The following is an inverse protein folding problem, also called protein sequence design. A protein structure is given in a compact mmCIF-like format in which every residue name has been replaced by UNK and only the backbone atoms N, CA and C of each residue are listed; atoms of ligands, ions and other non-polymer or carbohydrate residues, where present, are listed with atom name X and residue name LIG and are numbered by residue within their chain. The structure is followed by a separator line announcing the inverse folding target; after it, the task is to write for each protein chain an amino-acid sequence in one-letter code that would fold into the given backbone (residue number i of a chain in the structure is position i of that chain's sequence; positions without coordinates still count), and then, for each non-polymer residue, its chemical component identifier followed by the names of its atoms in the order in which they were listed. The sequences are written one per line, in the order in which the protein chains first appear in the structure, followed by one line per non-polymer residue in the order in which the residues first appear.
data_IF_675997971385
#
_entry.id   IF_675997971385
#
_cell.length_a   1.000
_cell.length_b   1.000
_cell.length_c   1.000
_cell.angle_alpha   90.00
_cell.angle_beta   90.00
_cell.angle_gamma   90.00
#
_symmetry.space_group_name_H-M   'P 1'
#
loop_
_entity.id
_entity.type
_entity.pdbx_description
1 polymer ?
#
# COMPACT_ATOMS: atom_id res chain seq x y z
N UNK A 1 22.76 -14.56 -48.26
CA UNK A 1 22.42 -13.23 -47.18
C UNK A 1 21.30 -13.24 -46.19
N UNK A 2 20.21 -12.77 -47.24
CA UNK A 2 18.77 -12.95 -46.31
C UNK A 2 18.53 -13.77 -45.47
N UNK A 3 18.98 -15.05 -45.58
CA UNK A 3 18.35 -16.04 -44.66
C UNK A 3 18.68 -15.81 -43.35
N UNK A 4 20.36 -15.68 -43.47
CA UNK A 4 21.31 -15.36 -42.36
C UNK A 4 21.05 -14.28 -41.74
N UNK A 5 20.25 -13.08 -42.22
CA UNK A 5 20.44 -12.22 -41.57
C UNK A 5 18.80 -12.12 -40.58
N UNK A 6 17.87 -12.79 -41.31
CA UNK A 6 16.29 -13.58 -40.68
C UNK A 6 16.81 -14.38 -39.79
N UNK A 7 17.73 -15.43 -39.53
CA UNK A 7 18.38 -15.90 -38.03
C UNK A 7 18.95 -15.36 -37.37
N UNK A 8 19.76 -14.73 -37.57
CA UNK A 8 20.64 -13.39 -36.55
C UNK A 8 19.12 -12.54 -35.82
N UNK A 9 18.69 -11.82 -36.70
CA UNK A 9 17.59 -11.23 -36.12
C UNK A 9 16.51 -12.25 -35.21
N UNK A 10 16.24 -13.10 -35.69
CA UNK A 10 15.71 -14.27 -34.56
C UNK A 10 16.26 -14.39 -33.53
N UNK A 11 17.79 -14.92 -33.82
CA UNK A 11 18.60 -15.25 -32.56
C UNK A 11 18.80 -13.79 -31.46
N UNK A 12 18.54 -12.72 -32.06
CA UNK A 12 18.87 -11.36 -31.24
C UNK A 12 17.43 -10.91 -30.67
N UNK A 13 16.19 -11.58 -31.25
CA UNK A 13 15.24 -11.15 -30.71
C UNK A 13 14.52 -12.36 -29.60
N UNK A 14 15.11 -13.41 -29.84
CA UNK A 14 15.17 -14.40 -28.73
C UNK A 14 16.06 -14.31 -27.53
N UNK A 15 16.84 -13.89 -27.35
CA UNK A 15 18.22 -13.17 -26.46
C UNK A 15 17.79 -12.30 -25.83
N UNK A 16 16.79 -11.03 -26.40
CA UNK A 16 16.12 -9.97 -25.27
C UNK A 16 14.96 -10.03 -24.90
N UNK A 17 14.19 -11.60 -25.08
CA UNK A 17 13.31 -11.63 -24.47
C UNK A 17 13.18 -12.39 -23.40
N UNK A 18 13.84 -11.67 -21.91
CA UNK A 18 13.93 -12.36 -20.57
C UNK A 18 12.81 -13.02 -20.15
N UNK A 19 13.38 -14.58 -19.35
CA UNK A 19 11.77 -15.03 -19.25
C UNK A 19 11.72 -14.60 -17.90
N UNK A 20 10.09 -15.08 -17.65
CA UNK A 20 9.16 -14.54 -16.75
C UNK A 20 9.07 -15.34 -15.65
N UNK A 21 10.02 -15.39 -15.26
CA UNK A 21 10.23 -16.65 -13.60
C UNK A 21 8.39 -16.96 -12.42
N UNK A 22 8.03 -17.92 -12.48
CA UNK A 22 7.21 -17.58 -11.46
C UNK A 22 7.71 -17.57 -10.18
N UNK A 23 6.99 -16.88 -8.90
CA UNK A 23 7.87 -16.36 -7.58
C UNK A 23 6.21 -16.56 -7.09
N UNK A 24 6.59 -17.17 -5.50
CA UNK A 24 5.33 -16.95 -4.57
C UNK A 24 5.74 -15.88 -4.07
N UNK A 25 5.27 -15.06 -3.69
CA UNK A 25 5.50 -13.36 -2.66
C UNK A 25 4.20 -13.10 -1.48
N UNK A 26 3.80 -14.38 -0.92
CA UNK A 26 2.89 -14.73 -0.13
C UNK A 26 3.60 -14.62 1.76
N UNK A 27 3.19 -13.81 2.69
CA UNK A 27 3.69 -13.26 3.95
C UNK A 27 3.79 -14.58 4.70
N UNK A 28 4.47 -14.41 5.75
CA UNK A 28 4.64 -15.53 6.83
C UNK A 28 3.40 -15.02 7.57
N UNK A 29 2.93 -16.35 8.04
CA UNK A 29 1.34 -15.75 9.09
C UNK A 29 2.05 -15.72 10.16
N UNK A 30 3.27 -16.46 10.30
CA UNK A 30 3.90 -16.61 11.78
C UNK A 30 4.55 -15.04 12.21
N UNK A 31 4.68 -14.90 11.42
CA UNK A 31 5.49 -12.82 11.44
C UNK A 31 3.94 -11.75 12.03
N UNK A 32 3.12 -12.14 11.80
CA UNK A 32 1.79 -11.37 11.86
C UNK A 32 1.25 -11.96 12.66
N UNK A 33 1.72 -11.49 13.89
CA UNK A 33 1.17 -11.25 15.59
C UNK A 33 0.24 -10.14 15.79
N UNK A 34 -0.58 -10.48 17.03
CA UNK A 34 -1.58 -9.49 17.17
C UNK A 34 -0.53 -9.00 18.44
N UNK A 35 -0.68 -7.06 18.34
CA UNK A 35 0.17 -6.15 18.91
C UNK A 35 -0.08 -6.82 20.31
N UNK A 36 0.49 -6.77 21.71
CA UNK A 36 0.49 -7.24 23.19
C UNK A 36 0.14 -6.00 23.91
N UNK A 37 -0.58 -4.74 23.03
CA UNK A 37 -1.01 -3.79 24.02
C UNK A 37 -2.38 -3.04 23.77
N UNK A 38 -3.03 -2.74 24.97
CA UNK A 38 -4.14 -1.80 25.51
C UNK A 38 -5.41 -2.07 24.51
N UNK A 39 -5.33 -2.44 23.44
CA UNK A 39 -6.39 -2.10 22.58
C UNK A 39 -6.73 -3.59 22.51
N UNK A 40 -8.00 -3.45 23.49
CA UNK A 40 -9.04 -4.61 23.00
C UNK A 40 -9.45 -4.63 21.74
N UNK A 41 -10.12 -5.44 21.24
CA UNK A 41 -10.27 -5.53 19.99
C UNK A 41 -11.79 -4.62 19.83
N UNK A 42 -11.52 -3.80 19.19
CA UNK A 42 -12.63 -2.95 18.79
C UNK A 42 -13.31 -3.54 18.52
N UNK A 43 -14.98 -3.20 19.72
CA UNK A 43 -16.05 -3.53 19.27
C UNK A 43 -16.62 -3.39 17.61
N UNK A 44 -15.96 -3.15 16.60
CA UNK A 44 -16.27 -3.25 14.95
C UNK A 44 -16.51 -4.27 14.09
N UNK A 45 -17.10 -4.54 14.20
CA UNK A 45 -16.95 -5.66 12.52
C UNK A 45 -17.00 -5.10 11.47
N UNK A 46 -16.31 -6.05 10.75
CA UNK A 46 -15.72 -5.42 9.53
C UNK A 46 -16.25 -6.41 8.27
N UNK A 47 -16.76 -6.12 7.05
CA UNK A 47 -16.61 -6.79 6.22
C UNK A 47 -15.07 -6.89 5.08
N UNK A 48 -14.56 -7.80 4.68
CA UNK A 48 -13.48 -6.97 3.48
C UNK A 48 -13.85 -7.94 1.90
N UNK A 49 -13.72 -7.11 1.42
CA UNK A 49 -13.68 -7.32 -0.25
C UNK A 49 -12.85 -6.99 -1.26
N UNK A 50 -12.34 -8.52 -1.84
CA UNK A 50 -11.17 -8.25 -2.81
C UNK A 50 -12.15 -8.86 -3.77
N UNK A 51 -12.47 -8.22 -5.07
CA UNK A 51 -12.80 -8.38 -6.61
C UNK A 51 -12.23 -9.91 -6.92
N UNK A 52 -12.92 -11.34 -7.38
CA UNK A 52 -12.54 -12.51 -7.73
C UNK A 52 -11.37 -12.36 -9.07
N UNK A 53 -11.17 -10.58 -9.77
CA UNK A 53 -10.46 -10.49 -11.16
C UNK A 53 -9.20 -10.04 -10.23
N UNK A 54 -9.20 -9.60 -9.61
CA UNK A 54 -8.26 -8.73 -8.65
C UNK A 54 -6.75 -10.81 -7.72
N UNK A 55 -7.72 -11.17 -7.51
CA UNK A 55 -7.11 -12.48 -7.13
C UNK A 55 -6.61 -13.48 -8.13
N UNK A 56 -7.64 -13.58 -9.61
CA UNK A 56 -7.10 -14.16 -11.05
C UNK A 56 -5.72 -13.16 -11.33
N UNK A 57 -5.79 -11.49 -11.17
CA UNK A 57 -4.22 -10.87 -11.47
C UNK A 57 -3.10 -11.37 -11.04
N UNK A 58 -2.25 -11.55 -12.00
CA UNK A 58 -0.94 -11.97 -12.51
C UNK A 58 -0.04 -10.50 -12.94
N UNK A 59 1.05 -10.45 -11.99
CA UNK A 59 1.99 -9.09 -12.17
C UNK A 59 3.06 -9.66 -12.68
N UNK A 60 3.34 -8.78 -13.80
CA UNK A 60 4.80 -9.23 -14.27
C UNK A 60 5.91 -8.03 -13.69
N UNK A 61 6.94 -8.06 -12.86
CA UNK A 61 7.48 -7.19 -12.53
C UNK A 61 9.14 -7.88 -13.57
N UNK A 62 10.29 -6.50 -13.12
CA UNK A 62 11.86 -6.95 -13.06
C UNK A 62 12.31 -7.85 -11.76
N UNK A 63 12.80 -9.07 -12.35
CA UNK A 63 13.43 -10.15 -11.42
C UNK A 63 14.77 -9.32 -10.91
N UNK A 64 15.77 -8.95 -12.37
CA UNK A 64 16.79 -8.55 -12.56
C UNK A 64 17.48 -9.57 -13.24
N UNK A 65 18.57 -9.13 -13.78
CA UNK A 65 19.74 -9.85 -14.96
C UNK A 65 18.83 -10.00 -16.53
N UNK A 66 17.97 -8.74 -16.22
CA UNK A 66 17.10 -8.75 -17.84
C UNK A 66 16.19 -9.92 -17.56
N UNK A 67 15.82 -10.47 -16.90
CA UNK A 67 14.89 -11.69 -16.35
C UNK A 67 13.46 -10.53 -15.71
N UNK A 68 12.12 -11.42 -16.12
CA UNK A 68 10.89 -10.67 -14.94
C UNK A 68 10.75 -12.03 -14.30
N UNK A 69 9.87 -11.60 -13.16
CA UNK A 69 9.11 -12.43 -12.65
C UNK A 69 7.34 -11.81 -12.54
N UNK A 70 6.87 -13.22 -12.44
CA UNK A 70 5.66 -13.35 -12.05
C UNK A 70 5.07 -13.86 -10.60
N UNK A 71 3.51 -13.09 -10.62
CA UNK A 71 2.79 -13.16 -8.93
C UNK A 71 1.90 -12.90 -9.16
N UNK A 72 0.98 -13.29 -7.87
CA UNK A 72 -0.41 -13.21 -7.86
C UNK A 72 -0.78 -12.03 -6.58
N UNK A 73 -0.39 -10.53 -6.60
CA UNK A 73 0.20 -10.03 -5.21
C UNK A 73 -1.69 -10.22 -3.93
N UNK A 74 -2.75 -9.79 -4.88
CA UNK A 74 -3.92 -9.92 -4.28
C UNK A 74 -3.95 -11.47 -3.43
N UNK A 75 -3.74 -12.76 -4.52
CA UNK A 75 -4.09 -14.18 -3.68
C UNK A 75 -2.94 -14.62 -3.06
N UNK A 76 -1.46 -13.67 -3.02
CA UNK A 76 -0.52 -14.35 -2.06
C UNK A 76 -0.72 -13.45 -0.69
N UNK A 77 -1.29 -12.35 -0.93
CA UNK A 77 -1.38 -11.65 0.77
C UNK A 77 -2.61 -12.11 1.14
N UNK A 78 -3.93 -12.75 0.89
CA UNK A 78 -5.05 -12.39 0.90
C UNK A 78 -5.06 -13.20 2.59
N UNK A 79 -4.56 -13.84 3.14
CA UNK A 79 -4.58 -14.78 4.07
C UNK A 79 -3.93 -13.86 5.48
N UNK A 80 -3.08 -13.50 4.87
CA UNK A 80 -1.89 -12.25 5.60
C UNK A 80 -3.01 -11.45 6.19
N UNK A 81 -3.60 -10.80 5.44
CA UNK A 81 -4.62 -9.75 5.13
C UNK A 81 -5.45 -9.91 5.98
N UNK A 82 -6.44 -10.68 6.03
CA UNK A 82 -7.70 -11.55 6.75
C UNK A 82 -7.00 -11.70 8.37
N UNK A 83 -6.52 -12.26 8.40
CA UNK A 83 -5.29 -11.93 9.78
C UNK A 83 -4.90 -11.09 10.79
N UNK A 84 -4.78 -9.79 10.11
CA UNK A 84 -4.13 -8.38 9.91
C UNK A 84 -5.51 -7.96 10.69
N UNK A 85 -6.51 -8.08 9.70
CA UNK A 85 -8.04 -7.31 9.63
C UNK A 85 -8.76 -7.97 11.51
N UNK A 86 -8.57 -9.23 11.45
CA UNK A 86 -8.66 -10.24 12.68
C UNK A 86 -7.97 -10.04 14.20
N UNK A 87 -6.98 -8.97 13.91
CA UNK A 87 -5.84 -8.88 14.96
C UNK A 87 -6.80 -7.57 15.43
N UNK A 88 -7.10 -6.81 14.80
CA UNK A 88 -7.50 -5.29 14.89
C UNK A 88 -9.26 -5.18 15.37
N UNK A 89 -10.09 -6.22 14.53
CA UNK A 89 -11.38 -6.01 14.53
C UNK A 89 -11.68 -7.10 15.23
N UNK A 90 -13.46 -6.85 16.11
CA UNK A 90 -14.19 -7.63 17.07
C UNK A 90 -14.98 -9.13 15.96
N UNK A 91 -15.14 -8.46 14.67
CA UNK A 91 -15.45 -9.61 13.39
C UNK A 91 -15.10 -9.54 12.35
N UNK A 92 -14.71 -10.24 11.53
CA UNK A 92 -14.26 -10.25 9.68
C UNK A 92 -15.37 -11.10 9.26
N UNK A 93 -15.61 -10.67 8.25
CA UNK A 93 -16.05 -11.46 7.15
C UNK A 93 -15.37 -11.33 5.81
N UNK A 94 -15.40 -12.14 5.49
CA UNK A 94 -14.97 -11.94 3.40
C UNK A 94 -16.63 -12.16 2.86
N UNK A 95 -16.37 -10.75 2.05
CA UNK A 95 -17.65 -10.78 1.31
C UNK A 95 -17.29 -11.23 -0.06
N UNK A 96 -17.90 -12.50 -0.79
CA UNK A 96 -17.90 -13.00 -1.71
C UNK A 96 -18.31 -12.37 -2.75
N UNK A 97 -18.97 -11.46 -2.88
CA UNK A 97 -19.56 -10.45 -4.08
C UNK A 97 -19.31 -9.22 -3.92
N UNK A 98 -19.53 -8.36 -5.21
CA UNK A 98 -19.73 -6.62 -4.34
C UNK A 98 -20.62 -6.22 -3.44
N UNK A 99 -20.26 -5.45 -2.57
CA UNK A 99 -20.88 -4.98 -1.11
C UNK A 99 -22.49 -4.65 -1.53
N UNK A 100 -22.78 -4.76 -1.09
CA UNK A 100 -24.68 -3.77 -0.67
C UNK A 100 -24.64 -3.36 0.21
N UNK A 101 -23.90 -2.15 0.29
CA UNK A 101 -23.86 -1.67 1.08
C UNK A 101 -25.24 -1.08 2.17
N UNK A 102 -26.37 -0.63 1.53
CA UNK A 102 -27.47 -0.69 2.32
C UNK A 102 -28.15 -1.49 2.92
N UNK A 103 -27.18 -2.93 2.96
CA UNK A 103 -27.00 -4.55 4.15
C UNK A 103 -25.85 -4.53 4.44
N UNK A 104 -25.10 -4.06 4.37
CA UNK A 104 -24.33 -4.28 5.63
C UNK A 104 -24.63 -4.53 7.07
N UNK A 105 -25.50 -3.51 7.20
CA UNK A 105 -25.98 -3.86 8.61
C UNK A 105 -26.54 -4.73 9.36
N UNK A 106 -27.77 -5.61 7.95
CA UNK A 106 -28.30 -7.11 8.30
C UNK A 106 -27.13 -8.01 7.83
N UNK A 107 -26.28 -7.42 7.69
CA UNK A 107 -24.79 -8.61 8.38
C UNK A 107 -23.88 -8.28 9.71
N UNK A 108 -24.57 -7.27 10.10
CA UNK A 108 -24.05 -6.74 11.32
C UNK A 108 -22.89 -5.99 11.17
N UNK A 109 -22.52 -5.95 10.21
CA UNK A 109 -21.28 -5.35 9.84
C UNK A 109 -21.05 -3.22 9.99
N UNK A 110 -20.36 -3.05 10.54
CA UNK A 110 -20.40 -1.62 10.73
C UNK A 110 -19.43 -0.83 9.47
N UNK A 111 -18.64 -1.66 8.56
CA UNK A 111 -17.54 -1.06 7.72
C UNK A 111 -17.43 -2.05 6.74
N UNK A 112 -17.36 -1.62 5.35
CA UNK A 112 -16.83 -2.76 4.59
C UNK A 112 -15.33 -2.13 3.71
N UNK A 113 -14.24 -3.12 4.27
CA UNK A 113 -12.83 -2.78 3.95
C UNK A 113 -12.08 -3.47 2.19
N UNK A 114 -12.25 -2.75 1.55
CA UNK A 114 -11.63 -2.75 0.10
C UNK A 114 -9.88 -2.78 0.13
N UNK A 115 -9.38 -3.48 -0.40
CA UNK A 115 -7.62 -3.04 -0.54
C UNK A 115 -7.51 -2.61 -1.90
N UNK A 116 -6.39 -1.97 -2.28
CA UNK A 116 -5.51 -1.75 -3.30
C UNK A 116 -4.04 -1.87 -3.36
N UNK A 117 -3.34 -2.98 -4.21
CA UNK A 117 -2.37 -3.22 -4.03
C UNK A 117 -1.57 -2.57 -5.35
N UNK A 118 -0.56 -1.69 -5.36
CA UNK A 118 0.33 -2.17 -6.03
C UNK A 118 1.98 -2.86 -5.93
N UNK A 119 2.56 -3.47 -6.81
CA UNK A 119 3.90 -3.74 -6.00
C UNK A 119 4.96 -3.27 -7.49
N UNK A 120 5.98 -3.04 -6.97
CA UNK A 120 7.11 -3.23 -7.90
C UNK A 120 8.36 -3.87 -6.83
N UNK A 121 9.26 -4.25 -8.22
CA UNK A 121 10.98 -5.32 -7.95
C UNK A 121 11.27 -5.19 -8.87
N UNK A 122 12.93 -5.19 -8.11
CA UNK A 122 13.87 -5.17 -8.97
C UNK A 122 15.20 -5.76 -8.21
N UNK A 123 16.62 -5.67 -9.22
CA UNK A 123 17.73 -5.78 -8.51
C UNK A 123 18.64 -5.15 -8.39
N UNK A 124 19.34 -4.41 -7.68
CA UNK A 124 20.62 -3.52 -8.04
C UNK A 124 21.82 -4.19 -8.62
N UNK A 125 21.96 -5.08 -9.22
CA UNK A 125 22.53 -5.61 -10.06
C UNK A 125 22.25 -6.06 -11.13
N UNK A 126 23.52 -5.86 -12.16
CA UNK A 126 22.60 -6.30 -14.11
C UNK A 126 22.22 -7.52 -14.31
N UNK A 127 23.01 -8.66 -13.41
CA UNK A 127 23.05 -9.80 -13.63
C UNK A 127 22.42 -11.12 -13.56
N UNK A 128 21.96 -10.62 -12.03
CA UNK A 128 21.10 -11.62 -11.48
C UNK A 128 20.00 -11.77 -11.23
N UNK A 129 18.62 -12.66 -11.70
CA UNK A 129 17.49 -13.29 -10.99
C UNK A 129 17.82 -13.84 -9.64
N UNK A 130 17.01 -14.33 -8.67
CA UNK A 130 15.76 -13.05 -8.27
C UNK A 130 15.76 -11.99 -7.92
N UNK A 131 14.77 -11.06 -7.83
CA UNK A 131 14.71 -9.77 -7.18
C UNK A 131 15.12 -9.41 -5.85
N UNK A 132 15.88 -8.55 -5.52
CA UNK A 132 16.80 -8.73 -4.56
C UNK A 132 16.44 -7.42 -3.43
N UNK A 133 15.25 -6.23 -4.18
CA UNK A 133 14.35 -5.31 -3.43
C UNK A 133 12.53 -5.71 -3.87
N UNK A 134 11.92 -5.67 -3.57
CA UNK A 134 10.61 -5.54 -3.87
C UNK A 134 9.64 -4.35 -2.41
N UNK A 135 8.68 -3.56 -3.37
CA UNK A 135 7.85 -3.05 -2.39
C UNK A 135 6.35 -3.37 -2.93
N UNK A 136 5.68 -2.89 -1.99
CA UNK A 136 4.15 -3.23 -1.67
C UNK A 136 3.59 -2.12 -1.67
N UNK A 137 2.95 -1.40 -2.43
CA UNK A 137 1.95 0.06 -1.71
C UNK A 137 0.77 -0.51 -1.61
N UNK A 138 -0.35 -0.68 -0.41
CA UNK A 138 -1.43 -1.28 0.18
C UNK A 138 -2.03 -0.06 0.48
N UNK A 139 -3.24 0.56 -0.10
CA UNK A 139 -4.00 1.56 0.49
C UNK A 139 -5.67 0.38 0.51
N UNK A 140 -6.29 1.01 1.17
CA UNK A 140 -7.45 0.54 2.55
C UNK A 140 -8.32 1.38 1.85
N UNK A 141 -9.46 1.02 0.86
CA UNK A 141 -10.68 1.84 0.89
C UNK A 141 -12.16 1.22 2.08
N UNK A 142 -12.27 2.04 3.16
CA UNK A 142 -12.84 2.18 4.66
C UNK A 142 -14.32 2.91 3.82
N UNK A 143 -15.42 2.27 4.41
CA UNK A 143 -16.41 2.29 4.04
C UNK A 143 -17.72 2.22 4.92
N UNK A 144 -18.94 3.07 5.30
CA UNK A 144 -20.06 2.67 5.94
C UNK A 144 -20.81 2.23 5.00
N UNK A 145 -22.96 1.93 5.87
CA UNK A 145 -23.41 1.56 5.24
C UNK A 145 -24.09 2.58 4.42
N UNK A 146 -23.40 3.82 3.77
CA UNK A 146 -24.09 4.51 2.85
C UNK A 146 -23.08 4.55 1.35
N UNK A 147 -21.96 3.74 1.53
CA UNK A 147 -20.82 3.34 0.73
C UNK A 147 -20.10 4.31 0.82
N UNK A 148 -20.42 5.16 1.98
CA UNK A 148 -19.24 6.96 1.97
C UNK A 148 -18.04 6.19 2.34
N UNK A 149 -16.65 6.50 1.37
CA UNK A 149 -15.25 6.34 1.91
C UNK A 149 -15.01 7.43 3.26
N UNK A 150 -15.17 6.70 4.81
CA UNK A 150 -14.70 7.14 6.04
C UNK A 150 -13.41 7.03 6.10
N UNK A 151 -12.16 6.78 5.66
CA UNK A 151 -11.02 6.71 5.93
C UNK A 151 -10.26 5.66 4.55
N UNK A 152 -8.84 5.78 4.37
CA UNK A 152 -8.35 5.30 3.58
C UNK A 152 -6.82 5.15 3.41
N UNK A 153 -6.25 4.47 4.86
CA UNK A 153 -4.76 4.19 5.52
C UNK A 153 -4.26 3.72 4.23
N UNK A 154 -2.67 4.25 4.21
CA UNK A 154 -2.20 3.79 3.18
C UNK A 154 -0.73 3.46 3.74
N UNK A 155 -0.56 2.45 3.58
CA UNK A 155 0.79 1.96 3.87
C UNK A 155 1.96 1.28 2.48
N UNK A 156 3.14 1.53 2.62
CA UNK A 156 4.68 0.94 1.92
C UNK A 156 5.41 -0.31 2.88
N UNK A 157 5.16 -1.27 2.17
CA UNK A 157 5.73 -2.26 2.75
C UNK A 157 7.14 -2.26 1.85
N UNK A 158 8.56 -2.91 2.32
CA UNK A 158 9.36 -2.97 1.84
C UNK A 158 10.15 -3.89 2.02
N UNK A 159 10.53 -5.07 1.06
CA UNK A 159 11.60 -6.31 1.19
C UNK A 159 12.70 -6.17 0.50
N UNK A 160 13.58 -6.59 0.86
CA UNK A 160 15.43 -6.68 0.84
C UNK A 160 15.60 -8.23 0.75
N UNK A 161 16.54 -8.58 -0.14
CA UNK A 161 17.14 -10.06 -0.32
C UNK A 161 18.22 -10.46 0.18
N UNK A 162 19.48 -10.86 0.38
CA UNK A 162 20.66 -10.80 0.51
C UNK A 162 20.65 -12.24 -1.13
N UNK A 163 22.02 -12.17 -1.47
CA UNK A 163 22.44 -12.74 -2.35
C UNK A 163 22.07 -13.81 -2.50
N UNK A 164 22.63 -15.05 -1.60
CA UNK A 164 22.28 -16.16 -1.12
C UNK A 164 21.19 -16.83 -0.86
N UNK A 165 20.47 -16.16 -0.10
CA UNK A 165 18.59 -16.57 0.92
C UNK A 165 18.11 -16.77 -0.62
N UNK A 166 18.11 -15.80 -1.30
CA UNK A 166 17.61 -15.54 -2.49
C UNK A 166 17.40 -17.04 -3.58
N UNK A 167 18.57 -17.53 -3.72
CA UNK A 167 18.77 -19.00 -4.20
C UNK A 167 18.20 -20.27 -4.14
N UNK A 168 17.74 -19.98 -2.81
CA UNK A 168 16.67 -21.16 -1.95
C UNK A 168 15.37 -20.48 -1.89
N UNK A 169 14.98 -19.45 -1.61
CA UNK A 169 13.71 -19.22 -2.01
C UNK A 169 13.68 -17.94 -2.66
N UNK A 170 13.12 -18.21 -3.88
CA UNK A 170 13.43 -16.74 -5.33
C UNK A 170 12.22 -15.60 -5.15
N UNK A 171 11.30 -16.04 -4.22
CA UNK A 171 10.28 -14.49 -3.91
C UNK A 171 10.45 -13.64 -2.44
N UNK A 172 11.85 -14.40 -1.59
CA UNK A 172 11.59 -13.92 -0.47
C UNK A 172 11.57 -12.16 -0.22
N UNK A 173 12.12 -11.56 -1.28
CA UNK A 173 12.06 -10.31 -1.27
C UNK A 173 10.90 -9.37 -1.16
N UNK A 174 9.90 -10.08 -1.54
CA UNK A 174 8.75 -9.94 -2.20
C UNK A 174 7.56 -10.80 -0.47
N UNK A 175 8.09 -11.75 -0.14
CA UNK A 175 6.90 -12.09 1.29
C UNK A 175 7.68 -11.28 2.46
N UNK A 176 8.75 -10.54 1.99
CA UNK A 176 8.70 -9.49 3.57
C UNK A 176 8.50 -8.27 3.03
N UNK A 177 8.12 -7.93 2.35
CA UNK A 177 7.52 -6.60 1.69
C UNK A 177 6.31 -6.76 1.79
N UNK A 178 5.59 -7.67 2.04
CA UNK A 178 4.45 -8.20 2.05
C UNK A 178 4.04 -8.09 3.31
N UNK A 179 5.03 -8.91 4.46
CA UNK A 179 4.63 -9.10 6.08
C UNK A 179 5.02 -7.68 6.78
N UNK A 180 6.11 -6.56 5.76
CA UNK A 180 6.07 -5.57 6.39
C UNK A 180 4.75 -4.66 6.33
N UNK A 181 4.15 -5.01 4.67
CA UNK A 181 3.29 -3.88 4.41
C UNK A 181 1.82 -4.28 5.35
N UNK A 182 1.48 -5.40 5.81
CA UNK A 182 0.60 -6.01 6.52
C UNK A 182 0.86 -5.74 8.29
N UNK A 183 2.26 -5.66 8.24
CA UNK A 183 2.42 -5.16 9.73
C UNK A 183 2.34 -3.52 10.13
N UNK A 184 2.55 -2.69 9.05
CA UNK A 184 2.43 -1.19 8.75
C UNK A 184 1.02 -0.87 8.63
N UNK A 185 0.41 -2.16 8.24
CA UNK A 185 -1.11 -1.59 8.12
C UNK A 185 -2.32 -1.99 9.34
N UNK A 186 -1.78 -3.22 9.63
CA UNK A 186 -1.91 -3.49 11.56
C UNK A 186 -1.98 -2.29 12.10
N UNK A 187 -0.71 -1.39 12.45
CA UNK A 187 -0.53 -0.56 13.20
C UNK A 187 -1.45 1.10 12.26
N UNK A 188 -1.53 0.94 11.22
CA UNK A 188 -2.50 2.07 10.78
C UNK A 188 -4.16 1.92 11.16
N UNK A 189 -4.28 1.06 11.18
CA UNK A 189 -5.85 0.28 11.22
C UNK A 189 -6.20 0.63 12.76
N UNK A 190 -5.05 0.73 13.92
CA UNK A 190 -5.28 0.41 15.43
C UNK A 190 -5.46 1.77 15.52
N UNK A 191 -4.63 2.66 14.76
CA UNK A 191 -4.67 4.21 14.38
C UNK A 191 -5.70 4.93 14.26
N UNK A 192 -6.78 4.77 13.69
CA UNK A 192 -8.16 4.79 13.12
C UNK A 192 -8.90 5.28 13.96
N UNK A 193 -9.66 6.21 14.01
CA UNK A 193 -10.90 6.48 15.04
C UNK A 193 -12.21 6.00 14.94
N UNK A 194 -12.07 4.66 14.38
CA UNK A 194 -13.43 3.60 13.90
C UNK A 194 -14.31 3.77 15.18
N UNK A 195 -15.64 3.94 14.64
CA UNK A 195 -16.68 2.91 15.55
C UNK A 195 -16.88 4.28 17.45
N UNK A 196 -15.86 5.10 17.44
CA UNK A 196 -16.74 6.62 18.43
C UNK A 196 -17.72 6.81 17.99
N UNK A 197 -18.97 6.99 18.85
CA UNK A 197 -19.92 7.67 19.18
C UNK A 197 -19.41 9.24 19.13
N UNK A 198 -20.36 10.20 17.96
CA UNK A 198 -19.53 12.28 17.62
C UNK A 198 -19.80 12.08 18.88
N UNK A 199 -18.61 12.75 19.49
CA UNK A 199 -18.42 13.61 20.93
C UNK A 199 -19.44 14.58 20.68
N UNK A 200 -19.93 14.92 21.59
CA UNK A 200 -21.07 16.57 21.41
C UNK A 200 -20.02 17.66 21.49
N UNK A 201 -18.69 17.66 20.85
CA UNK A 201 -17.89 18.79 20.42
C UNK A 201 -18.40 19.18 19.44
N UNK A 202 -19.01 20.25 19.76
CA UNK A 202 -19.81 21.55 18.90
C UNK A 202 -18.22 21.75 17.90
N UNK A 203 -18.71 21.64 17.00
CA UNK A 203 -17.46 21.73 15.89
C UNK A 203 -17.49 23.10 16.22
N UNK A 204 -16.13 23.25 16.78
CA UNK A 204 -15.12 24.77 16.65
C UNK A 204 -15.32 24.99 15.29
N UNK A 205 -15.57 26.16 14.46
CA UNK A 205 -15.85 26.54 13.66
C UNK A 205 -14.03 26.55 13.01
N UNK A 206 -13.96 25.28 12.23
CA UNK A 206 -12.69 25.27 11.43
C UNK A 206 -12.92 25.85 10.06
N UNK A 207 -12.35 26.99 9.91
CA UNK A 207 -12.39 28.15 8.60
C UNK A 207 -12.10 26.61 7.60
N UNK A 208 -12.70 27.11 6.73
CA UNK A 208 -12.11 26.64 5.26
C UNK A 208 -10.96 25.95 4.85
N UNK A 209 -11.30 24.30 4.83
CA UNK A 209 -9.96 24.08 4.18
C UNK A 209 -8.42 25.04 3.27
N UNK A 210 -8.98 25.93 2.57
CA UNK A 210 -7.64 26.55 2.33
C UNK A 210 -7.09 27.76 3.33
N UNK A 211 -7.69 27.63 4.45
CA UNK A 211 -6.92 29.00 5.57
C UNK A 211 -5.98 28.09 5.92
N UNK A 212 -6.47 26.64 6.28
CA UNK A 212 -5.16 26.25 7.03
C UNK A 212 -3.88 25.96 6.04
N UNK A 213 -3.90 25.49 5.44
CA UNK A 213 -2.88 25.61 3.59
C UNK A 213 -1.70 26.88 4.36
N UNK A 214 -2.83 27.81 3.93
CA UNK A 214 -1.88 29.06 3.98
C UNK A 214 -1.56 29.35 5.37
N UNK A 215 -1.78 29.17 6.44
CA UNK A 215 -1.13 29.23 7.56
C UNK A 215 0.09 28.18 7.77
N UNK A 216 -0.20 27.12 7.49
CA UNK A 216 1.26 25.98 7.69
C UNK A 216 2.25 26.32 6.49
N UNK A 217 1.95 27.34 5.25
CA UNK A 217 3.13 27.49 4.35
C UNK A 217 3.57 28.92 4.84
N UNK A 218 2.68 29.71 5.15
CA UNK A 218 3.61 30.80 6.46
C UNK A 218 4.48 30.34 7.24
N UNK A 219 3.72 29.54 7.95
CA UNK A 219 4.71 28.94 9.19
C UNK A 219 6.32 28.61 8.48
N UNK A 220 6.24 27.28 7.64
CA UNK A 220 7.05 27.03 7.03
C UNK A 220 8.21 27.91 6.68
N UNK A 221 7.23 29.01 5.90
CA UNK A 221 8.18 29.90 4.73
C UNK A 221 8.90 31.22 5.88
N UNK A 222 8.70 30.60 7.16
CA UNK A 222 8.88 31.76 7.98
C UNK A 222 10.31 30.90 8.96
N UNK A 223 10.42 29.79 8.84
CA UNK A 223 11.12 28.58 9.34
C UNK A 223 12.76 28.80 8.13
N UNK A 224 12.45 28.60 7.60
CA UNK A 224 13.26 29.00 6.22
C UNK A 224 14.14 29.91 6.43
N UNK A 225 12.90 30.94 6.61
CA UNK A 225 13.75 32.49 6.44
C UNK A 225 14.64 32.85 8.00
N UNK A 226 14.08 32.08 9.09
CA UNK A 226 15.25 31.92 10.52
C UNK A 226 16.40 31.02 10.62
N UNK A 227 15.88 30.25 9.79
CA UNK A 227 17.31 29.59 9.11
C UNK A 227 18.41 29.96 8.13
N UNK A 228 18.02 31.18 7.38
CA UNK A 228 19.29 31.45 6.74
C UNK A 228 19.49 30.87 5.39
N UNK A 229 18.16 30.00 4.98
CA UNK A 229 17.64 28.93 3.77
C UNK A 229 17.51 29.83 2.76
N UNK A 230 16.43 31.64 3.08
CA UNK A 230 15.87 32.30 1.58
C UNK A 230 16.50 33.29 2.51
N UNK A 231 16.83 34.17 1.42
CA UNK A 231 17.19 36.16 1.44
C UNK A 231 15.73 36.46 1.84
N UNK A 232 15.86 37.80 2.79
CA UNK A 232 14.77 38.77 2.86
C UNK A 232 13.52 39.05 1.79
N UNK A 233 14.21 39.25 0.78
CA UNK A 233 13.33 39.03 -0.75
C UNK A 233 12.62 38.63 -1.06
N UNK A 234 12.94 37.32 -1.24
CA UNK A 234 12.18 35.93 -1.22
C UNK A 234 11.40 35.55 -0.44
N UNK A 235 11.60 35.73 0.62
CA UNK A 235 10.80 35.66 1.66
C UNK A 235 9.69 35.98 1.64
N UNK A 236 9.84 38.22 0.79
CA UNK A 236 8.68 38.71 0.66
C UNK A 236 7.88 38.40 -0.29
N UNK A 237 8.85 37.78 -1.34
CA UNK A 237 7.43 37.65 -2.69
C UNK A 237 7.13 36.14 -2.55
N UNK A 238 7.54 35.19 -1.58
CA UNK A 238 6.39 34.04 -0.98
C UNK A 238 5.39 34.27 -0.57
N UNK A 239 5.01 35.05 0.44
CA UNK A 239 4.91 35.51 0.88
C UNK A 239 3.74 36.27 1.09
N UNK A 240 4.13 36.87 -0.37
CA UNK A 240 2.89 37.56 -0.75
C UNK A 240 1.86 36.69 -1.80
N UNK A 241 2.61 36.03 -2.68
CA UNK A 241 1.93 34.37 -3.58
C UNK A 241 1.23 33.76 -2.20
N UNK A 242 1.88 33.35 -1.05
CA UNK A 242 0.93 32.27 -0.61
C UNK A 242 -0.80 33.49 0.22
N UNK A 243 -0.14 34.18 0.45
CA UNK A 243 -1.44 35.65 0.60
C UNK A 243 -2.57 36.16 -0.15
N UNK A 244 -1.99 36.21 -1.40
CA UNK A 244 -2.89 36.18 -3.11
C UNK A 244 -3.91 35.18 -3.16
N UNK A 245 -3.07 33.64 -2.48
CA UNK A 245 -3.88 32.45 -2.75
C UNK A 245 -5.28 31.58 -2.55
N UNK A 246 -5.16 33.22 -1.08
CA UNK A 246 -6.28 32.75 0.35
C UNK A 246 -7.76 33.24 -0.48
#
# INVERSE_FOLDING_TARGET
MKLLKILLSIAVVGALSGCAHRITVAPELAKIERLSHGFDNRSVSVGYYIPSELLSLEVTTPGGGGDNVRYFPYRDIETGYERVLSNVFSGVVQLRSTPDYSRTKQLGLDYVIQPQIVTSSGSTGFFTWPPTNFTVDLTNSIRDENGTVIAAPRVVGIGTAETAERLSEHGVAGKRAMNDALSKMQAALLELKLGAPPNNESPKKTKSPMSSNAAFRLGNLKELKDKDLITKAEYEVKRKEILNSL
#
